data_IF_558693009641
#
_entry.id   IF_558693009641
#
_cell.length_a   1.000
_cell.length_b   1.000
_cell.length_c   1.000
_cell.angle_alpha   90.00
_cell.angle_beta   90.00
_cell.angle_gamma   90.00
#
_symmetry.space_group_name_H-M   'P 1'
#
loop_
_entity.id
_entity.type
_entity.pdbx_description
1 polymer ?
#
# COMPACT_ATOMS: atom_id res chain seq x y z
N UNK A 1 -12.16 -12.83 15.67
CA UNK A 1 -11.33 -13.78 14.86
C UNK A 1 -10.73 -12.63 13.90
N UNK A 2 -9.27 -12.36 14.17
CA UNK A 2 -8.58 -11.14 13.89
C UNK A 2 -8.71 -10.04 12.49
N UNK A 3 -9.00 -9.06 12.45
CA UNK A 3 -9.42 -8.91 11.15
C UNK A 3 -8.49 -7.94 10.22
N UNK A 4 -6.80 -8.20 10.96
CA UNK A 4 -6.38 -7.19 9.90
C UNK A 4 -6.65 -5.72 9.49
N UNK A 5 -7.44 -4.83 10.51
CA UNK A 5 -7.48 -3.32 10.24
C UNK A 5 -6.48 -2.43 10.25
N UNK A 6 -6.33 -1.45 9.68
CA UNK A 6 -5.64 -0.76 10.12
C UNK A 6 -5.18 -0.31 11.29
N UNK A 7 -5.68 -0.30 12.63
CA UNK A 7 -5.50 -0.43 13.53
C UNK A 7 -4.86 -1.69 14.34
N UNK A 8 -4.64 -2.72 13.01
CA UNK A 8 -3.71 -4.13 13.69
C UNK A 8 -1.90 -3.78 13.23
N UNK A 9 -2.04 -2.54 12.31
CA UNK A 9 -0.63 -1.99 12.03
C UNK A 9 0.17 -1.45 13.18
N UNK A 10 0.85 -1.96 13.17
CA UNK A 10 2.51 -1.01 13.87
C UNK A 10 1.80 0.68 13.67
N UNK A 11 1.15 1.29 15.11
CA UNK A 11 0.70 2.54 15.36
C UNK A 11 0.93 3.73 14.48
N UNK A 12 2.69 4.10 13.77
CA UNK A 12 2.97 5.22 12.64
C UNK A 12 2.56 4.85 11.65
N UNK A 13 2.77 3.26 10.96
CA UNK A 13 1.60 2.77 9.74
C UNK A 13 0.87 3.29 9.45
N UNK A 14 -0.58 3.31 10.54
CA UNK A 14 -1.77 3.15 10.64
C UNK A 14 -1.78 4.77 10.44
N UNK A 15 -1.06 6.01 10.98
CA UNK A 15 -1.23 6.87 11.10
C UNK A 15 -0.74 7.69 9.82
N UNK A 16 0.33 7.00 9.35
CA UNK A 16 0.61 7.59 7.79
C UNK A 16 -0.46 6.89 6.67
N UNK A 17 -1.17 5.92 7.13
CA UNK A 17 -2.18 5.51 6.26
C UNK A 17 -3.04 6.18 5.99
N UNK A 18 -3.57 6.68 7.44
CA UNK A 18 -4.77 7.87 7.53
C UNK A 18 -4.97 9.12 7.41
N UNK A 19 -3.21 9.66 7.61
CA UNK A 19 -3.04 10.86 6.98
C UNK A 19 -2.79 10.88 5.50
N UNK A 20 -2.87 9.86 5.14
CA UNK A 20 -2.74 9.94 2.83
C UNK A 20 -4.23 9.70 2.68
N UNK A 21 -4.79 8.86 3.59
CA UNK A 21 -6.54 8.64 3.05
C UNK A 21 -6.98 9.96 3.51
N UNK A 22 -6.89 10.89 4.55
CA UNK A 22 -7.13 11.92 4.70
C UNK A 22 -7.15 13.12 3.70
N UNK A 23 -5.89 13.24 3.35
CA UNK A 23 -4.85 14.15 1.86
C UNK A 23 -5.82 13.46 1.03
N UNK A 24 -6.25 12.39 0.20
CA UNK A 24 -6.84 12.15 -0.79
C UNK A 24 -8.22 12.20 -0.63
N UNK A 25 -9.09 12.70 0.35
CA UNK A 25 -10.55 12.93 0.86
C UNK A 25 -11.19 11.51 0.60
N UNK A 26 -10.40 10.38 1.53
CA UNK A 26 -10.60 8.89 0.93
C UNK A 26 -11.50 8.43 2.39
N UNK A 27 -11.99 7.58 3.20
CA UNK A 27 -11.97 6.92 4.53
C UNK A 27 -10.85 6.49 4.23
N UNK A 28 -9.92 5.59 5.46
CA UNK A 28 -9.15 5.29 5.56
C UNK A 28 -8.97 3.29 4.38
N UNK A 29 -10.49 2.88 4.75
CA UNK A 29 -10.33 1.60 4.73
C UNK A 29 -10.66 1.65 2.67
N UNK A 30 -11.33 2.69 2.27
CA UNK A 30 -11.37 3.17 1.14
C UNK A 30 -10.24 3.22 0.48
N UNK A 31 -8.97 3.83 1.19
CA UNK A 31 -7.98 4.37 0.49
C UNK A 31 -6.99 3.05 0.43
N UNK A 32 -7.00 2.41 1.17
CA UNK A 32 -6.18 1.06 1.80
C UNK A 32 -6.76 0.43 0.61
N UNK A 33 -7.86 -0.12 0.04
CA UNK A 33 -8.46 -1.24 -0.87
C UNK A 33 -8.00 -0.36 -1.90
N UNK A 34 -8.08 1.10 -2.49
CA UNK A 34 -7.50 1.66 -3.71
C UNK A 34 -5.80 1.23 -4.12
N UNK A 35 -4.65 1.27 -3.07
CA UNK A 35 -3.51 1.11 -2.48
C UNK A 35 -3.31 -0.17 -2.76
N UNK A 36 -3.75 -1.18 -2.45
CA UNK A 36 -4.21 -2.62 -2.47
C UNK A 36 -4.58 -2.87 -4.28
N UNK A 37 -5.06 -2.30 -4.76
CA UNK A 37 -6.19 -2.89 -6.11
C UNK A 37 -4.62 -1.88 -7.18
N UNK A 38 -4.03 -0.89 -6.57
CA UNK A 38 -3.00 -0.40 -7.19
C UNK A 38 -1.62 -1.41 -7.37
N UNK A 39 -1.00 -1.66 -6.32
CA UNK A 39 -0.14 -2.80 -5.91
C UNK A 39 -0.60 -4.09 -6.74
N UNK A 40 -1.57 -4.66 -6.85
CA UNK A 40 -1.73 -5.66 -7.68
C UNK A 40 -1.32 -5.20 -8.98
N UNK A 41 -2.32 -4.16 -9.74
CA UNK A 41 -1.82 -4.17 -11.18
C UNK A 41 -0.42 -3.74 -11.53
N UNK A 42 0.96 -3.11 -10.54
CA UNK A 42 1.54 -2.77 -10.55
C UNK A 42 2.57 -3.61 -10.90
N UNK A 43 3.50 -4.01 -11.68
CA UNK A 43 4.59 -5.00 -12.07
C UNK A 43 6.12 -4.85 -10.67
N UNK A 44 6.03 -6.27 -9.90
CA UNK A 44 7.13 -6.34 -8.93
C UNK A 44 8.00 -7.69 -9.14
N UNK A 45 9.26 -7.66 -8.99
CA UNK A 45 10.08 -8.16 -8.77
C UNK A 45 9.81 -9.70 -8.89
N UNK A 46 9.24 -10.15 -7.60
CA UNK A 46 8.80 -11.27 -7.58
C UNK A 46 7.42 -11.77 -8.39
N UNK A 47 7.19 -11.17 -9.65
CA UNK A 47 6.35 -12.25 -10.54
C UNK A 47 7.18 -12.61 -11.55
N UNK A 48 8.66 -12.48 -11.80
CA UNK A 48 9.20 -13.80 -12.52
C UNK A 48 9.05 -15.09 -11.84
N UNK A 49 9.31 -14.72 -10.08
CA UNK A 49 9.17 -16.00 -9.33
C UNK A 49 7.88 -16.50 -9.44
N UNK A 50 6.80 -16.07 -9.87
CA UNK A 50 5.48 -16.13 -9.47
C UNK A 50 5.08 -17.22 -11.24
N UNK A 51 5.62 -16.08 -12.43
CA UNK A 51 5.80 -16.87 -13.88
C UNK A 51 6.63 -18.22 -13.57
N UNK A 52 7.51 -18.38 -12.64
CA UNK A 52 8.21 -19.73 -12.78
C UNK A 52 7.90 -20.96 -12.33
N UNK A 53 7.07 -20.58 -11.15
CA UNK A 53 6.08 -21.45 -10.31
C UNK A 53 5.01 -21.66 -11.16
N UNK A 54 4.90 -21.20 -11.74
CA UNK A 54 3.07 -21.83 -12.57
C UNK A 54 3.64 -22.46 -13.56
N UNK A 55 4.78 -21.95 -14.64
CA UNK A 55 5.48 -23.24 -15.29
C UNK A 55 5.80 -24.54 -14.92
N UNK A 56 6.86 -24.48 -13.86
CA UNK A 56 7.58 -25.53 -13.22
C UNK A 56 7.12 -26.53 -11.94
N UNK A 57 6.48 -25.83 -11.46
CA UNK A 57 5.41 -26.37 -10.24
C UNK A 57 4.35 -25.72 -9.59
N UNK A 58 3.43 -26.10 -10.36
CA UNK A 58 1.73 -25.33 -10.12
C UNK A 58 1.56 -25.59 -9.04
N UNK A 59 2.02 -26.44 -8.81
CA UNK A 59 1.09 -27.26 -6.81
C UNK A 59 1.91 -26.40 -5.72
N UNK A 60 2.98 -25.59 -5.92
CA UNK A 60 3.28 -24.95 -4.56
C UNK A 60 2.78 -23.25 -5.44
N UNK A 61 2.09 -23.09 -6.03
CA UNK A 61 1.15 -21.51 -5.89
C UNK A 61 -0.23 -21.42 -4.71
N UNK A 62 -0.13 -23.24 -4.16
CA UNK A 62 -0.89 -22.98 -3.13
C UNK A 62 -0.82 -21.71 -1.77
N UNK A 63 -1.32 -20.62 -1.92
CA UNK A 63 -0.69 -20.26 -0.66
C UNK A 63 -0.91 -20.40 0.46
N UNK A 64 -0.28 -20.48 1.30
CA UNK A 64 -0.83 -21.08 3.02
C UNK A 64 -2.41 -20.74 3.32
N UNK A 65 -3.18 -21.79 3.63
CA UNK A 65 -4.48 -21.44 4.04
C UNK A 65 -4.03 -20.61 5.50
N UNK A 66 -4.92 -19.34 5.14
CA UNK A 66 -4.58 -18.51 6.33
C UNK A 66 -6.36 -17.48 6.91
N UNK A 67 -6.54 -18.01 7.91
CA UNK A 67 -8.14 -17.17 8.69
C UNK A 67 -7.98 -15.47 8.59
N UNK A 68 -6.75 -15.17 8.44
CA UNK A 68 -6.45 -13.64 8.01
C UNK A 68 -7.24 -13.53 6.71
N UNK A 69 -6.55 -13.83 5.75
CA UNK A 69 -7.03 -14.05 4.52
C UNK A 69 -9.03 -13.19 4.07
N UNK A 70 -9.16 -14.31 4.77
CA UNK A 70 -10.67 -14.04 4.23
C UNK A 70 -11.32 -12.62 5.08
N UNK A 71 -10.70 -12.61 5.94
CA UNK A 71 -10.84 -11.10 6.74
C UNK A 71 -10.14 -9.82 5.91
N UNK A 72 -9.38 -9.94 5.46
CA UNK A 72 -9.14 -8.88 4.54
C UNK A 72 -9.62 -8.89 2.98
N UNK A 73 -10.35 -9.59 2.73
CA UNK A 73 -10.92 -10.00 1.27
C UNK A 73 -12.59 -8.96 1.57
N UNK A 74 -12.81 -9.23 2.66
CA UNK A 74 -13.97 -8.64 3.02
C UNK A 74 -14.35 -7.61 3.75
N UNK A 75 -13.06 -7.22 5.00
CA UNK A 75 -12.93 -5.80 4.89
C UNK A 75 -12.46 -4.70 4.14
N UNK A 76 -11.75 -5.37 3.34
CA UNK A 76 -11.39 -3.92 1.94
C UNK A 76 -12.32 -4.70 0.53
N UNK A 77 -13.04 -5.40 0.64
CA UNK A 77 -13.68 -5.71 -0.46
C UNK A 77 -13.05 -6.00 -1.86
N UNK A 78 -12.00 -6.46 -2.05
CA UNK A 78 -10.74 -6.54 -3.01
C UNK A 78 -11.70 -7.45 -3.83
N UNK A 79 -11.60 -6.80 -5.55
CA UNK A 79 -11.90 -7.47 -6.46
C UNK A 79 -10.62 -9.09 -6.53
N UNK A 80 -11.46 -10.09 -7.13
CA UNK A 80 -11.26 -11.11 -7.46
C UNK A 80 -9.46 -11.29 -8.03
N UNK A 81 -9.27 -10.40 -9.00
CA UNK A 81 -8.46 -10.34 -9.78
C UNK A 81 -6.62 -9.70 -8.53
N UNK A 82 -7.30 -8.33 -7.76
CA UNK A 82 -6.33 -7.94 -7.04
C UNK A 82 -5.75 -8.83 -6.13
N UNK A 83 -7.14 -9.85 -4.98
CA UNK A 83 -6.49 -10.42 -4.09
C UNK A 83 -6.07 -11.97 -4.77
N UNK A 84 -6.31 -12.58 -5.83
CA UNK A 84 -5.71 -13.74 -7.02
C UNK A 84 -4.04 -13.54 -7.33
N UNK A 85 -3.98 -11.96 -7.82
CA UNK A 85 -2.52 -11.34 -8.06
C UNK A 85 -1.57 -11.37 -6.15
N UNK A 86 -2.16 -11.01 -5.48
CA UNK A 86 -1.35 -10.60 -4.08
C UNK A 86 -1.47 -12.40 -3.84
N UNK A 87 -2.31 -13.03 -3.34
CA UNK A 87 -2.00 -14.38 -3.41
C UNK A 87 -1.38 -15.29 -3.96
N UNK A 88 -0.89 -15.44 -4.92
CA UNK A 88 0.33 -15.62 -6.43
C UNK A 88 1.72 -15.42 -5.52
N UNK A 89 1.79 -13.79 -5.57
CA UNK A 89 3.11 -13.03 -5.00
C UNK A 89 3.10 -13.72 -3.29
N UNK A 90 1.87 -13.60 -3.00
CA UNK A 90 2.56 -14.39 -1.29
C UNK A 90 2.92 -15.68 -1.22
N UNK A 91 2.28 -16.82 -2.25
CA UNK A 91 3.08 -18.21 -2.31
C UNK A 91 4.36 -17.74 -2.66
N UNK A 92 4.62 -17.58 -3.69
CA UNK A 92 5.69 -16.99 -4.28
C UNK A 92 7.07 -16.99 -3.15
N UNK A 93 6.86 -16.05 -1.77
CA UNK A 93 7.08 -15.85 -0.85
C UNK A 93 7.06 -16.67 0.19
N UNK A 94 6.13 -17.30 -0.07
CA UNK A 94 6.58 -18.88 0.91
C UNK A 94 5.58 -18.13 2.27
N UNK A 95 4.83 -17.27 2.40
CA UNK A 95 4.30 -16.21 3.47
C UNK A 95 3.02 -16.46 3.04
N UNK A 96 1.87 -16.01 3.94
CA UNK A 96 0.68 -16.16 3.75
C UNK A 96 0.06 -14.95 3.21
N UNK A 97 -1.37 -15.11 2.77
CA UNK A 97 -1.53 -13.40 2.30
C UNK A 97 -1.44 -12.54 3.19
N UNK A 98 -1.83 -12.83 4.44
CA UNK A 98 -1.92 -11.43 5.31
C UNK A 98 -1.07 -10.97 5.73
N UNK A 99 -0.10 -11.99 6.12
CA UNK A 99 1.48 -11.34 6.22
C UNK A 99 2.00 -10.95 5.08
N UNK A 100 1.81 -11.20 3.75
CA UNK A 100 1.93 -10.75 2.49
C UNK A 100 1.81 -9.02 2.13
N UNK A 101 0.44 -8.72 2.44
CA UNK A 101 -0.82 -7.37 3.19
C UNK A 101 -0.20 -6.63 3.80
N UNK A 102 0.12 -7.06 4.92
CA UNK A 102 1.11 -6.49 5.93
C UNK A 102 2.03 -6.00 5.53
N UNK A 103 3.00 -6.68 5.14
CA UNK A 103 4.21 -6.42 5.19
C UNK A 103 4.43 -5.11 3.54
N UNK A 104 3.65 -5.55 2.67
CA UNK A 104 3.44 -4.23 2.08
C UNK A 104 2.89 -2.79 2.04
N UNK A 105 1.73 -2.95 3.05
CA UNK A 105 0.99 -1.86 3.56
C UNK A 105 2.12 -1.00 4.27
N UNK A 106 3.09 -1.80 5.36
CA UNK A 106 3.81 -1.21 5.99
C UNK A 106 5.06 -0.46 5.30
N UNK A 107 5.44 -1.49 4.06
CA UNK A 107 6.42 -1.01 2.91
C UNK A 107 6.01 0.36 2.55
N UNK A 108 4.38 0.53 2.32
CA UNK A 108 4.20 1.98 1.69
C UNK A 108 4.27 2.72 2.38
N UNK A 109 3.66 2.60 4.01
CA UNK A 109 3.82 3.73 4.59
C UNK A 109 5.35 3.90 5.13
N UNK A 110 6.35 2.63 4.55
CA UNK A 110 7.87 3.89 5.28
C UNK A 110 8.17 4.06 3.83
N UNK A 111 7.75 4.53 2.77
CA UNK A 111 8.35 4.68 1.13
C UNK A 111 7.53 6.64 1.46
N UNK A 112 8.44 7.20 2.07
CA UNK A 112 7.95 9.03 1.55
C UNK A 112 7.95 9.17 -0.09
N UNK A 113 6.63 9.76 -0.08
CA UNK A 113 6.20 9.90 -1.71
C UNK A 113 6.03 12.09 -2.03
N UNK A 114 6.50 12.25 -2.81
CA UNK A 114 6.53 13.77 -3.06
C UNK A 114 5.23 14.07 -2.34
N UNK A 115 4.04 13.90 -2.65
CA UNK A 115 2.52 13.99 -2.24
C UNK A 115 2.26 14.13 -0.36
N UNK A 116 3.55 13.06 0.38
CA UNK A 116 3.78 13.08 1.65
C UNK A 116 4.62 14.30 1.80
N UNK A 117 6.00 14.85 1.02
CA UNK A 117 6.18 16.10 1.60
C UNK A 117 5.27 17.52 1.19
N UNK A 118 4.73 17.35 0.10
CA UNK A 118 3.91 18.30 0.05
C UNK A 118 2.63 18.69 0.80
N UNK A 119 2.05 17.61 1.20
CA UNK A 119 1.38 17.32 2.83
C UNK A 119 1.99 18.18 3.83
N UNK A 120 3.09 17.65 3.97
CA UNK A 120 3.80 18.13 5.14
C UNK A 120 3.97 19.66 5.25
N UNK A 121 4.56 20.11 3.85
CA UNK A 121 4.35 21.61 3.96
C UNK A 121 3.33 22.60 3.93
N UNK A 122 1.92 21.50 3.70
CA UNK A 122 0.69 22.10 3.84
C UNK A 122 0.39 22.03 4.63
N UNK A 123 0.78 21.27 5.79
CA UNK A 123 0.13 21.00 7.27
C UNK A 123 1.40 22.31 8.29
N UNK A 124 2.17 22.04 8.04
CA UNK A 124 3.12 23.44 8.68
C UNK A 124 2.28 24.62 7.94
N UNK A 125 2.30 25.09 7.02
CA UNK A 125 1.83 26.45 6.61
C UNK A 125 -0.28 26.53 7.29
N UNK A 126 -0.93 25.71 7.07
CA UNK A 126 -2.20 25.50 8.02
C UNK A 126 -1.82 25.93 9.48
N UNK A 127 -0.38 25.29 10.30
CA UNK A 127 -0.40 25.71 11.54
C UNK A 127 0.30 26.54 11.71
N UNK A 128 1.43 27.13 10.97
CA UNK A 128 1.73 28.98 10.78
C UNK A 128 1.34 29.68 9.68
N UNK A 129 -0.08 30.16 9.22
CA UNK A 129 0.15 30.78 8.38
C UNK A 129 1.32 32.03 8.67
N UNK A 130 1.77 32.47 9.10
CA UNK A 130 2.70 33.15 8.58
C UNK A 130 4.34 33.00 7.91
N UNK A 131 4.22 31.48 7.99
CA UNK A 131 4.65 30.51 6.66
C UNK A 131 4.33 31.10 5.07
N UNK A 132 5.05 31.58 4.87
CA UNK A 132 4.88 31.92 3.04
C UNK A 132 5.86 30.82 2.94
N UNK A 133 5.22 29.52 2.26
CA UNK A 133 5.73 28.87 1.75
C UNK A 133 4.55 28.72 -0.01
N UNK A 134 5.94 28.99 -1.02
CA UNK A 134 5.44 28.56 -2.64
C UNK A 134 5.67 27.23 -2.58
N UNK A 135 4.10 26.81 -2.64
CA UNK A 135 4.19 25.35 -3.04
C UNK A 135 4.17 25.31 -4.42
N UNK A 136 4.13 25.97 -4.86
CA UNK A 136 3.87 25.85 -6.63
C UNK A 136 5.70 25.81 -7.07
N UNK A 137 6.51 26.26 -6.62
CA UNK A 137 7.89 26.29 -6.71
C UNK A 137 8.23 25.05 -6.06
N UNK A 138 8.20 24.83 -4.94
CA UNK A 138 8.63 23.35 -4.24
C UNK A 138 8.29 22.43 -5.54
N UNK A 139 7.02 22.37 -5.73
CA UNK A 139 6.11 21.10 -6.72
C UNK A 139 7.34 21.25 -8.02
N UNK A 140 7.56 22.41 -8.76
CA UNK A 140 8.40 22.47 -9.89
C UNK A 140 10.09 21.87 -9.45
N UNK A 141 10.50 22.02 -8.17
CA UNK A 141 12.30 21.69 -7.86
C UNK A 141 11.95 20.47 -7.75
N UNK A 142 10.66 19.48 -7.30
CA UNK A 142 10.38 18.16 -6.44
C UNK A 142 10.67 17.83 -8.11
N UNK A 143 9.95 18.18 -9.19
CA UNK A 143 9.71 17.37 -10.81
C UNK A 143 10.89 17.56 -11.39
N UNK A 144 11.79 18.92 -11.18
CA UNK A 144 13.02 19.03 -11.94
C UNK A 144 13.85 17.44 -11.41
N UNK A 145 14.36 17.81 -10.15
CA UNK A 145 15.04 16.36 -9.55
C UNK A 145 14.91 15.46 -9.68
N UNK A 146 13.53 14.85 -10.35
CA UNK A 146 13.35 13.61 -11.13
C UNK A 146 13.64 13.26 -12.49
N UNK A 147 13.56 14.61 -12.80
CA UNK A 147 13.38 14.49 -14.64
C UNK A 147 11.95 14.39 -15.42
N UNK A 148 11.20 15.14 -14.74
CA UNK A 148 10.01 15.37 -14.86
C UNK A 148 9.29 16.49 -15.22
#
# INVERSE_FOLDING_TARGET
MALIEIDDLPARTADVLRRRARAAGLPPVDYVRRELIALAGRPAPIDAVVEFLESERPDQLAAPADPGATALIHTYDLPHEAWSVLGRRAAAAGVSLSEHVHAELVAMARRSTIDDVMLEFEEAQQRDPSLQIDMAAIRESLRFVRGQ
#
